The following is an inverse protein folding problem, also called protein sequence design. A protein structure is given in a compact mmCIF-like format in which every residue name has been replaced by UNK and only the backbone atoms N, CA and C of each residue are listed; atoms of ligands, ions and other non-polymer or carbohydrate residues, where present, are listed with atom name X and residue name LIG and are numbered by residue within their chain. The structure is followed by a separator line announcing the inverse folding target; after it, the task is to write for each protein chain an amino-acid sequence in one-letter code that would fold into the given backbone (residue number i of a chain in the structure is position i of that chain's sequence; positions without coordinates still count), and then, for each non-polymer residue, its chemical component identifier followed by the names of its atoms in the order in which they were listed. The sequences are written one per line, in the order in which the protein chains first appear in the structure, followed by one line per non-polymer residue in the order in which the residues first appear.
data_IF_586016527090
#
_entry.id   IF_586016527090
#
_cell.length_a   1.000
_cell.length_b   1.000
_cell.length_c   1.000
_cell.angle_alpha   90.00
_cell.angle_beta   90.00
_cell.angle_gamma   90.00
#
_symmetry.space_group_name_H-M   'P 1'
#
loop_
_entity.id
_entity.type
_entity.pdbx_description
1 polymer ?
#
# COMPACT_ATOMS: atom_id res chain seq x y z
N UNK A 1 20.01 -28.14 -8.08
CA UNK A 1 19.73 -27.35 -7.08
C UNK A 1 18.73 -26.08 -7.04
N UNK A 2 17.28 -26.29 -6.86
CA UNK A 2 16.50 -25.39 -6.53
C UNK A 2 16.43 -24.09 -5.89
N UNK A 3 16.91 -23.34 -6.06
CA UNK A 3 17.29 -22.15 -5.46
C UNK A 3 16.25 -22.06 -4.71
N UNK A 4 16.08 -21.41 -3.14
CA UNK A 4 15.25 -21.13 -2.76
C UNK A 4 14.92 -20.22 -3.17
N UNK A 5 13.20 -19.58 -2.96
CA UNK A 5 13.67 -17.92 -2.56
C UNK A 5 13.56 -17.39 -1.62
N UNK A 6 14.13 -16.10 -1.50
CA UNK A 6 13.84 -14.91 -0.03
C UNK A 6 12.87 -15.48 0.28
N UNK A 7 13.13 -15.28 1.65
CA UNK A 7 11.62 -14.73 2.64
C UNK A 7 10.86 -13.59 1.91
N UNK A 8 10.06 -13.59 1.91
CA UNK A 8 9.42 -12.82 1.38
C UNK A 8 7.74 -12.32 1.95
N UNK A 9 7.57 -11.29 2.58
CA UNK A 9 6.45 -10.97 3.40
C UNK A 9 5.32 -10.39 2.55
N UNK A 10 4.14 -10.28 2.60
CA UNK A 10 3.02 -10.25 1.70
C UNK A 10 2.57 -8.57 1.61
N UNK A 11 3.46 -8.03 2.55
CA UNK A 11 2.85 -6.49 2.53
C UNK A 11 1.64 -6.85 4.56
N UNK A 12 1.26 -5.47 4.61
CA UNK A 12 0.83 -5.27 5.67
C UNK A 12 -0.89 -5.84 5.38
N UNK A 13 -1.53 -6.19 6.12
CA UNK A 13 -3.38 -6.83 6.38
C UNK A 13 -3.52 -5.04 6.47
N UNK A 14 -3.78 -4.60 5.75
CA UNK A 14 -4.66 -3.23 5.66
C UNK A 14 -3.31 -2.31 5.89
N UNK A 15 -2.95 -1.53 4.84
CA UNK A 15 -2.19 -0.53 4.65
C UNK A 15 -2.38 0.58 6.14
N UNK A 16 -1.88 0.78 6.96
CA UNK A 16 -2.64 1.58 7.78
C UNK A 16 -2.81 2.97 7.86
N UNK A 17 -4.05 3.62 7.95
CA UNK A 17 -3.96 5.40 7.72
C UNK A 17 -3.36 5.38 9.47
N UNK A 18 -2.50 6.08 10.00
CA UNK A 18 -2.16 6.29 10.98
C UNK A 18 -2.09 8.19 10.99
N UNK A 19 -3.05 8.31 12.36
CA UNK A 19 -3.13 9.72 12.84
C UNK A 19 -1.65 9.78 12.95
N UNK A 20 -0.99 11.25 12.31
CA UNK A 20 0.95 12.03 12.88
C UNK A 20 1.20 11.40 14.23
N UNK A 21 0.75 11.45 14.84
CA UNK A 21 0.93 11.12 16.88
C UNK A 21 0.36 10.05 16.77
N UNK A 22 0.01 9.21 16.30
CA UNK A 22 -0.61 7.94 17.03
C UNK A 22 0.19 6.55 16.86
N UNK A 23 0.27 5.84 18.09
CA UNK A 23 0.89 4.60 17.60
C UNK A 23 0.08 3.62 17.20
N UNK A 24 0.31 2.94 15.95
CA UNK A 24 -0.40 1.71 15.37
C UNK A 24 -0.02 0.84 15.49
N UNK A 25 -0.46 -0.51 15.46
CA UNK A 25 -0.11 -1.71 15.51
C UNK A 25 0.06 -1.99 14.08
N UNK A 26 1.39 -2.11 13.40
CA UNK A 26 1.65 -2.97 11.85
C UNK A 26 1.43 -4.26 12.25
N UNK A 27 0.88 -4.82 11.55
CA UNK A 27 0.72 -6.36 11.46
C UNK A 27 1.17 -7.10 9.90
N UNK A 28 2.85 -7.64 10.38
CA UNK A 28 3.25 -8.20 9.31
C UNK A 28 3.20 -9.69 8.96
N UNK A 29 2.79 -10.29 7.77
CA UNK A 29 2.44 -11.64 7.31
C UNK A 29 3.35 -12.19 6.83
N UNK A 30 4.07 -13.87 7.54
CA UNK A 30 4.77 -14.20 6.72
C UNK A 30 4.82 -15.37 6.20
N UNK A 31 4.61 -15.17 4.93
CA UNK A 31 4.34 -15.77 3.24
C UNK A 31 4.81 -16.69 2.70
N UNK A 32 5.75 -17.23 2.75
CA UNK A 32 6.79 -17.90 2.63
C UNK A 32 6.75 -19.58 3.32
N UNK A 33 6.52 -19.47 4.91
CA UNK A 33 6.37 -20.61 5.31
C UNK A 33 7.58 -21.07 6.13
N UNK A 34 8.60 -20.52 5.51
CA UNK A 34 9.93 -21.01 5.88
C UNK A 34 10.24 -20.26 7.25
N UNK A 35 9.82 -19.34 8.10
CA UNK A 35 9.58 -18.33 9.38
C UNK A 35 10.73 -17.37 9.15
N UNK A 36 10.70 -16.73 9.77
CA UNK A 36 12.10 -15.47 9.56
C UNK A 36 11.94 -14.69 10.67
N UNK A 37 13.23 -14.47 10.82
CA UNK A 37 14.15 -13.87 11.97
C UNK A 37 14.20 -12.26 11.74
N UNK A 38 13.66 -11.28 12.79
CA UNK A 38 13.40 -9.96 12.92
C UNK A 38 14.19 -9.61 13.86
N UNK A 39 14.84 -7.83 13.12
CA UNK A 39 15.69 -7.27 14.29
C UNK A 39 14.75 -6.31 15.26
N UNK A 40 14.59 -7.12 16.29
CA UNK A 40 13.61 -5.94 17.34
C UNK A 40 13.53 -4.74 17.22
N UNK A 41 14.87 -3.84 17.59
CA UNK A 41 15.36 -2.58 17.88
C UNK A 41 15.21 -2.24 16.65
N UNK A 42 15.02 -2.57 15.79
CA UNK A 42 15.26 -2.22 14.25
C UNK A 42 14.17 -2.83 13.21
N UNK A 43 13.12 -3.00 13.70
CA UNK A 43 12.21 -4.27 12.46
C UNK A 43 12.14 -3.09 11.71
N UNK A 44 11.61 -1.70 11.36
CA UNK A 44 11.53 -0.84 10.79
C UNK A 44 12.87 0.28 10.79
N UNK A 45 14.10 -0.20 9.71
CA UNK A 45 15.30 0.13 9.53
C UNK A 45 15.26 1.81 8.80
N UNK A 46 14.09 1.92 7.84
CA UNK A 46 14.11 3.47 7.04
C UNK A 46 12.38 3.40 6.96
N UNK A 47 12.29 5.14 6.74
CA UNK A 47 11.10 5.57 6.50
C UNK A 47 11.28 6.63 5.32
N UNK A 48 10.95 6.53 4.28
CA UNK A 48 10.96 7.32 2.91
C UNK A 48 9.02 7.93 2.69
N UNK A 49 9.62 9.22 1.85
CA UNK A 49 7.67 10.13 1.80
C UNK A 49 8.27 9.51 0.17
N UNK A 50 7.10 9.39 0.14
CA UNK A 50 5.88 9.56 -1.57
C UNK A 50 6.35 7.66 -2.29
N UNK A 51 7.15 7.21 -1.88
CA UNK A 51 8.12 6.05 -2.13
C UNK A 51 9.07 5.26 -2.15
N UNK A 52 8.98 4.13 -2.28
CA UNK A 52 10.77 3.27 -2.16
C UNK A 52 12.04 4.00 -2.21
N UNK A 53 11.87 4.71 -3.16
CA UNK A 53 12.95 5.46 -3.67
C UNK A 53 13.06 6.87 -3.09
N UNK A 54 12.19 7.64 -2.39
CA UNK A 54 11.53 8.68 -1.70
C UNK A 54 12.92 9.14 -0.89
N UNK A 55 12.54 10.27 -0.53
CA UNK A 55 13.65 10.56 0.24
C UNK A 55 13.67 10.51 1.92
N UNK A 56 14.57 10.08 2.37
CA UNK A 56 14.66 9.31 3.58
C UNK A 56 14.03 10.30 4.98
N UNK A 57 13.20 10.05 5.52
CA UNK A 57 13.34 11.16 6.51
C UNK A 57 13.44 10.58 7.87
N UNK A 58 13.31 9.12 8.61
CA UNK A 58 14.05 8.59 9.38
C UNK A 58 14.69 7.47 8.91
N UNK A 59 15.66 7.32 9.69
CA UNK A 59 16.45 5.98 9.73
C UNK A 59 16.72 5.49 11.33
N UNK A 60 17.17 3.86 11.33
CA UNK A 60 17.55 3.46 12.56
C UNK A 60 18.98 3.49 12.69
N UNK A 61 19.81 4.23 14.07
CA UNK A 61 21.15 4.57 14.10
C UNK A 61 21.76 3.45 14.74
N UNK A 62 21.31 2.38 15.52
CA UNK A 62 21.92 1.65 16.18
C UNK A 62 20.78 0.03 15.74
N UNK A 63 20.94 -0.96 15.78
CA UNK A 63 20.02 -2.32 15.64
C UNK A 63 20.54 -3.27 16.63
N UNK A 64 20.28 -3.76 17.53
CA UNK A 64 20.35 -4.75 18.40
C UNK A 64 19.91 -5.82 17.56
N UNK A 65 20.65 -7.29 17.49
CA UNK A 65 20.38 -8.44 17.13
C UNK A 65 19.26 -8.64 18.11
N UNK A 66 18.24 -8.43 18.64
CA UNK A 66 17.39 -9.41 19.01
C UNK A 66 16.37 -10.03 18.02
N UNK A 67 16.23 -11.30 18.09
CA UNK A 67 15.83 -12.00 16.89
C UNK A 67 14.76 -12.42 18.05
N UNK A 68 13.31 -11.94 16.70
CA UNK A 68 12.04 -12.60 17.00
C UNK A 68 11.70 -13.29 16.22
N UNK A 69 11.21 -14.67 16.32
CA UNK A 69 11.12 -15.72 15.35
C UNK A 69 9.50 -15.40 15.31
N UNK A 70 9.17 -15.55 13.92
CA UNK A 70 7.45 -15.96 13.31
C UNK A 70 7.88 -17.17 12.67
N UNK A 71 6.86 -18.04 13.14
CA UNK A 71 6.69 -19.20 12.71
C UNK A 71 6.09 -18.70 10.83
N UNK A 72 5.42 -20.02 10.38
CA UNK A 72 4.58 -20.36 8.99
C UNK A 72 3.73 -20.00 9.04
N UNK A 73 2.92 -18.85 8.09
CA UNK A 73 2.04 -18.06 8.42
C UNK A 73 1.26 -18.01 9.66
N UNK A 74 2.02 -17.16 10.31
CA UNK A 74 2.17 -16.04 11.44
C UNK A 74 2.00 -14.76 11.10
N UNK A 75 1.51 -13.92 11.60
CA UNK A 75 1.40 -12.91 11.69
C UNK A 75 2.10 -12.12 12.89
N UNK A 76 2.90 -11.32 12.55
CA UNK A 76 3.63 -10.02 13.43
C UNK A 76 3.06 -8.83 13.76
N UNK A 77 2.45 -8.52 15.14
CA UNK A 77 2.14 -6.90 15.57
C UNK A 77 3.15 -6.41 15.46
N UNK A 78 3.34 -5.16 15.02
CA UNK A 78 4.51 -4.53 15.54
C UNK A 78 3.87 -2.90 16.18
N UNK A 79 4.35 -2.58 17.42
CA UNK A 79 3.83 -0.71 17.33
C UNK A 79 5.13 0.07 16.57
N UNK A 80 3.96 0.93 15.96
CA UNK A 80 5.34 1.90 15.30
C UNK A 80 4.11 3.32 15.51
N UNK A 81 5.12 4.41 16.03
CA UNK A 81 4.52 5.69 16.10
C UNK A 81 5.43 6.52 14.79
N UNK A 82 4.73 7.30 14.11
CA UNK A 82 5.62 8.04 12.90
C UNK A 82 6.21 9.45 13.16
N UNK A 83 7.58 8.95 13.54
CA UNK A 83 8.60 10.61 13.38
C UNK A 83 9.69 10.64 12.88
N UNK A 84 10.12 11.65 12.79
CA UNK A 84 11.54 12.08 12.04
C UNK A 84 12.52 11.89 12.89
N UNK A 85 14.19 12.11 12.30
CA UNK A 85 14.94 11.93 12.57
C UNK A 85 14.84 12.51 13.82
N UNK A 86 14.70 13.65 14.30
CA UNK A 86 14.20 14.54 15.17
C UNK A 86 13.90 14.10 16.14
N UNK A 87 12.51 13.44 16.55
CA UNK A 87 11.79 12.82 16.92
C UNK A 87 10.24 13.49 16.92
N UNK A 88 10.53 14.32 15.98
CA UNK A 88 8.92 15.16 15.69
C UNK A 88 8.24 14.64 14.89
N UNK A 89 6.93 14.11 14.86
CA UNK A 89 5.70 14.03 14.08
C UNK A 89 6.16 14.15 13.10
N UNK A 90 5.78 13.23 12.07
CA UNK A 90 5.45 12.97 10.74
C UNK A 90 4.26 13.81 10.13
N UNK A 91 4.61 14.96 8.98
CA UNK A 91 3.28 15.29 9.00
C UNK A 91 2.18 14.45 7.97
N UNK A 92 1.03 15.19 7.72
CA UNK A 92 0.50 14.30 6.83
C UNK A 92 0.54 13.95 5.65
N UNK A 93 0.74 12.66 4.63
CA UNK A 93 1.23 12.35 3.55
C UNK A 93 1.52 10.42 3.25
N UNK A 94 1.90 9.82 2.48
CA UNK A 94 2.35 8.73 1.89
C UNK A 94 3.26 8.86 2.59
N UNK A 95 3.80 7.36 3.05
CA UNK A 95 5.18 6.95 3.37
C UNK A 95 5.40 5.64 3.00
N UNK A 96 6.61 5.16 2.80
CA UNK A 96 7.48 3.91 2.73
C UNK A 96 8.05 3.49 3.87
N UNK A 97 8.07 2.34 4.67
CA UNK A 97 8.46 1.71 5.53
C UNK A 97 9.56 0.32 5.40
N UNK A 98 10.75 0.87 5.50
CA UNK A 98 11.64 -0.42 5.07
C UNK A 98 12.03 -1.12 6.11
N UNK A 99 11.50 -2.50 5.94
CA UNK A 99 11.43 -3.27 7.27
C UNK A 99 12.50 -4.47 6.52
N UNK A 100 13.40 -4.49 7.19
CA UNK A 100 14.68 -6.02 6.90
C UNK A 100 14.38 -6.69 7.85
N UNK A 101 14.63 -8.05 7.39
CA UNK A 101 14.23 -9.32 8.16
C UNK A 101 15.77 -10.34 7.36
N UNK A 102 15.87 -11.31 8.33
CA UNK A 102 16.48 -12.91 7.98
C UNK A 102 15.90 -13.87 7.77
N UNK A 103 16.09 -14.75 6.62
CA UNK A 103 15.52 -16.22 6.54
C UNK A 103 16.11 -16.68 7.71
N UNK A 104 15.51 -17.25 8.27
CA UNK A 104 15.72 -18.69 9.10
C UNK A 104 16.20 -19.62 8.11
N UNK A 105 15.85 -20.28 7.13
CA UNK A 105 16.39 -21.43 6.45
C UNK A 105 17.92 -21.09 5.25
N UNK A 106 17.87 -19.65 5.04
CA UNK A 106 19.19 -19.19 4.19
C UNK A 106 19.84 -18.57 5.21
N UNK A 107 19.99 -17.41 6.20
CA UNK A 107 20.44 -16.71 6.58
C UNK A 107 20.32 -15.65 5.96
N UNK A 108 19.70 -15.26 4.66
CA UNK A 108 19.96 -14.11 3.61
C UNK A 108 19.00 -12.77 3.97
N UNK A 109 20.05 -12.23 4.15
CA UNK A 109 19.13 -10.71 4.65
C UNK A 109 18.25 -9.89 3.64
N UNK A 110 17.08 -9.71 4.01
CA UNK A 110 16.12 -9.08 3.21
C UNK A 110 15.73 -7.85 3.40
N UNK A 111 15.32 -6.54 2.53
CA UNK A 111 14.75 -5.36 3.02
C UNK A 111 13.30 -5.79 2.11
N UNK A 112 12.42 -5.52 2.63
CA UNK A 112 10.93 -5.24 1.88
C UNK A 112 10.37 -3.84 2.45
N UNK A 113 9.54 -3.15 1.14
CA UNK A 113 8.60 -1.65 1.89
C UNK A 113 7.40 -1.90 1.77
N UNK A 114 6.59 -1.15 2.70
CA UNK A 114 5.79 -1.46 3.20
C UNK A 114 4.55 0.05 3.26
N UNK A 115 3.79 0.33 2.25
CA UNK A 115 3.37 1.68 2.12
C UNK A 115 2.05 1.87 3.84
N UNK A 116 1.86 3.13 3.90
CA UNK A 116 1.47 3.67 5.09
C UNK A 116 1.32 5.19 4.83
N UNK A 117 0.43 5.65 4.95
CA UNK A 117 -0.71 6.46 4.75
C UNK A 117 -0.23 7.37 6.42
N UNK A 118 -0.25 8.35 6.27
CA UNK A 118 -0.10 9.72 7.47
C UNK A 118 -1.50 10.40 7.58
N UNK A 119 -2.89 10.67 8.02
CA UNK A 119 -3.92 11.54 8.09
C UNK A 119 -4.02 11.73 9.61
N UNK A 120 -4.32 13.47 9.84
CA UNK A 120 -4.69 14.11 10.76
C UNK A 120 -6.80 13.84 10.60
N UNK A 121 -7.01 13.23 9.38
CA UNK A 121 -8.64 13.04 9.45
C UNK A 121 -8.95 11.87 9.47
N UNK A 122 -9.64 11.30 10.73
CA UNK A 122 -10.31 9.96 10.47
C UNK A 122 -11.70 9.98 9.36
N UNK A 123 -11.67 10.24 8.83
CA UNK A 123 -12.93 10.66 7.78
C UNK A 123 -12.39 10.52 6.44
N UNK A 124 -11.39 10.70 6.20
CA UNK A 124 -10.58 10.42 4.68
C UNK A 124 -11.25 9.02 3.99
N UNK A 125 -11.38 9.18 2.82
CA UNK A 125 -11.93 7.81 2.17
C UNK A 125 -10.46 7.00 1.93
N UNK A 126 -10.61 5.90 2.23
CA UNK A 126 -9.81 4.78 2.10
C UNK A 126 -9.94 2.99 1.30
N UNK A 127 -8.94 2.79 0.74
CA UNK A 127 -9.59 1.79 0.20
C UNK A 127 -8.50 0.60 1.44
N UNK A 128 -9.18 -0.28 1.07
CA UNK A 128 -8.61 -1.46 2.07
C UNK A 128 -8.29 -3.10 1.27
N UNK A 129 -7.75 -3.56 1.13
CA UNK A 129 -7.38 -5.13 -0.05
C UNK A 129 -6.64 -5.47 0.90
N UNK A 130 -6.42 -7.05 0.31
CA UNK A 130 -5.66 -7.86 0.85
C UNK A 130 -4.34 -8.24 0.00
N UNK A 131 -3.68 -8.44 0.74
CA UNK A 131 -2.40 -7.77 -0.27
C UNK A 131 -1.44 -8.64 -0.95
N UNK A 132 -2.59 -9.92 -1.66
CA UNK A 132 -2.06 -10.44 -2.58
C UNK A 132 -3.32 -10.19 -3.63
N UNK A 133 -2.73 -10.44 -5.24
CA UNK A 133 -3.45 -10.18 -6.27
C UNK A 133 -3.25 -11.79 -7.02
N UNK A 134 -3.84 -12.36 -7.43
CA UNK A 134 -3.48 -13.71 -8.08
C UNK A 134 -3.64 -13.25 -9.67
N UNK A 135 -3.13 -13.57 -10.62
CA UNK A 135 -3.36 -13.13 -11.94
C UNK A 135 -5.07 -14.30 -12.64
N UNK A 136 -5.58 -13.45 -13.27
CA UNK A 136 -6.87 -13.94 -13.50
C UNK A 136 -7.90 -14.52 -12.22
N UNK A 137 -7.79 -13.87 -10.80
CA UNK A 137 -8.67 -14.01 -9.94
C UNK A 137 -8.84 -12.62 -9.73
N UNK A 138 -10.58 -12.65 -9.67
CA UNK A 138 -10.95 -11.25 -8.94
C UNK A 138 -10.56 -10.71 -7.75
N UNK A 139 -9.78 -9.71 -7.62
CA UNK A 139 -9.72 -9.15 -6.28
C UNK A 139 -10.55 -7.84 -6.12
N UNK A 140 -10.97 -8.25 -4.26
CA UNK A 140 -11.89 -7.39 -4.21
C UNK A 140 -10.98 -6.06 -3.27
N UNK A 141 -11.50 -4.59 -3.21
CA UNK A 141 -10.60 -3.65 -2.79
C UNK A 141 -11.96 -3.59 -2.08
N UNK A 142 -12.25 -3.43 -0.69
CA UNK A 142 -13.30 -2.56 0.29
C UNK A 142 -12.91 -1.14 -0.10
N UNK A 143 -13.81 -0.20 -0.37
CA UNK A 143 -14.08 0.96 0.09
C UNK A 143 -14.47 1.48 1.21
N UNK A 144 -13.75 2.62 2.25
CA UNK A 144 -14.52 2.90 3.03
C UNK A 144 -14.41 4.30 3.28
N UNK A 145 -15.61 5.65 2.77
CA UNK A 145 -15.49 6.78 2.61
C UNK A 145 -16.72 7.22 3.19
N UNK A 146 -16.89 7.16 4.75
CA UNK A 146 -18.53 7.75 5.45
C UNK A 146 -18.72 9.38 5.17
N UNK A 147 -17.77 10.17 4.88
CA UNK A 147 -17.95 11.18 4.70
C UNK A 147 -18.52 11.74 3.35
N UNK A 148 -18.64 11.15 2.50
CA UNK A 148 -19.11 10.56 0.61
C UNK A 148 -19.80 9.81 0.61
N UNK A 149 -20.85 9.29 1.01
CA UNK A 149 -21.91 8.40 0.79
C UNK A 149 -22.21 8.97 0.20
N UNK A 150 -23.09 8.45 -1.25
CA UNK A 150 -23.84 8.58 -2.61
C UNK A 150 -23.22 9.73 -3.09
N UNK A 151 -21.48 9.42 -3.00
CA UNK A 151 -21.19 10.27 -4.18
C UNK A 151 -20.71 9.10 -5.35
N UNK A 152 -19.86 9.67 -6.48
CA UNK A 152 -19.19 8.77 -6.99
C UNK A 152 -17.78 8.40 -6.77
N UNK A 153 -17.01 7.15 -7.51
CA UNK A 153 -15.65 6.80 -7.17
C UNK A 153 -14.80 6.66 -8.58
N UNK A 154 -13.65 6.90 -9.13
CA UNK A 154 -13.13 6.32 -10.19
C UNK A 154 -11.54 6.08 -9.89
N UNK A 155 -11.68 4.99 -10.10
CA UNK A 155 -10.30 4.24 -9.72
C UNK A 155 -9.22 4.39 -11.18
N UNK A 156 -8.02 3.75 -10.43
CA UNK A 156 -7.03 3.72 -11.43
C UNK A 156 -5.83 3.33 -11.42
N UNK A 157 -4.91 2.46 -11.70
CA UNK A 157 -4.01 1.49 -11.17
C UNK A 157 -2.11 1.92 -12.19
N UNK A 158 -1.21 1.54 -11.35
CA UNK A 158 0.00 1.77 -12.26
C UNK A 158 1.18 0.74 -11.21
N UNK A 159 2.17 0.20 -11.64
CA UNK A 159 3.35 0.04 -11.21
C UNK A 159 4.30 0.54 -10.47
N UNK A 160 4.15 1.99 -10.46
CA UNK A 160 4.85 3.19 -9.90
C UNK A 160 4.30 4.27 -8.94
N UNK A 161 5.11 4.40 -8.01
CA UNK A 161 4.06 5.96 -7.25
C UNK A 161 5.15 6.99 -7.09
N UNK A 162 6.37 7.02 -7.62
CA UNK A 162 7.41 7.80 -7.40
C UNK A 162 7.32 9.28 -7.90
N UNK A 163 6.33 9.57 -8.47
CA UNK A 163 6.45 11.22 -9.09
C UNK A 163 5.00 11.22 -8.87
N UNK A 164 3.98 10.64 -9.15
CA UNK A 164 2.19 10.86 -9.03
C UNK A 164 2.24 12.03 -10.48
N UNK A 165 0.78 12.31 -10.39
CA UNK A 165 -0.36 13.25 -11.15
C UNK A 165 -0.78 14.21 -10.61
N UNK A 166 -0.62 15.86 -10.79
CA UNK A 166 -1.89 16.66 -10.66
C UNK A 166 -3.16 16.72 -11.14
N UNK A 167 -4.33 16.14 -10.47
CA UNK A 167 -5.70 15.82 -11.40
C UNK A 167 -7.05 17.17 -10.90
N UNK A 168 -6.97 17.66 -11.97
CA UNK A 168 -8.07 18.53 -11.85
C UNK A 168 -8.20 20.30 -10.65
N UNK A 169 -6.94 20.83 -11.15
CA UNK A 169 -7.13 22.20 -10.65
C UNK A 169 -5.96 21.72 -8.92
N UNK A 170 -6.13 22.84 -8.68
CA UNK A 170 -4.90 22.75 -7.32
C UNK A 170 -5.02 22.59 -6.43
N UNK A 171 -4.08 21.21 -6.13
CA UNK A 171 -4.12 20.65 -4.94
C UNK A 171 -4.33 19.23 -4.97
N UNK A 172 -5.52 18.85 -6.07
CA UNK A 172 -5.78 17.29 -6.12
C UNK A 172 -4.52 16.51 -6.52
N UNK A 173 -4.22 15.69 -6.21
CA UNK A 173 -2.70 14.72 -6.19
C UNK A 173 -3.06 13.39 -6.20
N UNK A 174 -3.15 12.56 -7.31
CA UNK A 174 -2.98 10.87 -7.50
C UNK A 174 -1.05 10.64 -7.24
N UNK A 175 -1.26 9.53 -6.55
CA UNK A 175 0.45 9.71 -6.06
C UNK A 175 0.69 8.46 -7.39
N UNK A 176 -0.17 7.69 -8.07
CA UNK A 176 -0.23 7.00 -9.22
C UNK A 176 0.76 7.79 -10.05
N UNK A 177 1.76 6.97 -11.04
CA UNK A 177 2.39 7.23 -12.10
C UNK A 177 1.97 6.97 -13.32
N UNK A 178 1.68 8.11 -14.69
CA UNK A 178 1.03 7.69 -15.74
C UNK A 178 1.78 6.88 -16.56
N UNK A 179 2.13 5.41 -16.00
CA UNK A 179 2.60 4.24 -16.90
C UNK A 179 1.43 3.72 -17.97
N UNK A 180 1.63 2.89 -18.58
CA UNK A 180 0.66 1.92 -19.39
C UNK A 180 -0.36 1.56 -18.95
N UNK A 181 -0.44 0.65 -17.76
CA UNK A 181 -1.19 0.67 -17.06
C UNK A 181 -2.42 1.60 -16.75
N UNK A 182 -2.03 2.86 -16.04
CA UNK A 182 -2.47 3.54 -15.78
C UNK A 182 -3.00 4.72 -16.85
N UNK A 183 -2.72 4.83 -18.33
CA UNK A 183 -3.47 4.77 -19.50
C UNK A 183 -4.61 4.02 -19.74
N UNK A 184 -4.02 2.08 -19.59
CA UNK A 184 -5.50 1.56 -19.95
C UNK A 184 -6.61 1.86 -18.90
N UNK A 185 -6.57 1.88 -17.53
CA UNK A 185 -7.51 1.93 -16.73
C UNK A 185 -8.20 3.47 -16.81
N UNK A 186 -8.05 3.81 -17.51
CA UNK A 186 -8.49 5.12 -17.76
C UNK A 186 -9.70 4.87 -19.02
N UNK A 187 -8.60 4.76 -20.03
CA UNK A 187 -9.62 4.44 -21.21
C UNK A 187 -10.03 2.93 -21.59
N UNK A 188 -10.24 1.99 -20.90
CA UNK A 188 -11.02 1.30 -21.30
C UNK A 188 -11.98 0.76 -20.30
N UNK A 189 -12.73 1.79 -20.12
CA UNK A 189 -14.02 1.50 -18.77
C UNK A 189 -14.67 0.71 -18.88
N UNK A 190 -14.92 -0.66 -18.45
CA UNK A 190 -16.05 -1.81 -18.71
C UNK A 190 -15.11 -2.65 -19.03
N UNK A 191 -13.81 -3.12 -19.63
CA UNK A 191 -13.14 -4.53 -19.95
C UNK A 191 -12.92 -5.62 -18.70
N UNK A 192 -12.90 -6.37 -19.03
CA UNK A 192 -12.62 -7.17 -17.60
C UNK A 192 -11.75 -7.13 -16.91
N UNK A 193 -10.67 -6.17 -17.00
CA UNK A 193 -9.56 -5.49 -16.12
C UNK A 193 -10.08 -4.63 -15.41
N UNK A 194 -10.62 -3.68 -15.58
CA UNK A 194 -11.22 -2.59 -15.07
C UNK A 194 -12.84 -2.43 -14.45
N UNK A 195 -13.49 -4.03 -14.72
CA UNK A 195 -14.54 -3.65 -13.88
C UNK A 195 -14.33 -3.44 -12.67
N UNK A 196 -15.24 -2.31 -12.12
CA UNK A 196 -15.33 -2.21 -10.68
C UNK A 196 -14.32 -1.07 -10.32
N UNK A 197 -13.62 -0.49 -11.72
CA UNK A 197 -12.73 0.74 -10.97
C UNK A 197 -13.59 1.91 -10.82
N UNK A 198 -15.02 1.68 -11.44
CA UNK A 198 -15.62 3.50 -11.48
C UNK A 198 -17.04 2.47 -11.03
N UNK A 199 -17.61 3.67 -10.37
CA UNK A 199 -19.10 3.21 -9.33
C UNK A 199 -19.46 3.96 -8.45
N UNK A 200 -20.29 3.88 -7.46
CA UNK A 200 -21.13 4.82 -6.26
C UNK A 200 -20.77 3.94 -5.46
N UNK A 201 -20.17 5.00 -4.22
CA UNK A 201 -19.76 4.91 -2.83
C UNK A 201 -21.38 4.78 -2.29
N UNK A 202 -21.60 3.54 -1.76
CA UNK A 202 -22.70 3.49 -0.95
C UNK A 202 -23.56 4.08 0.43
N UNK A 203 -24.66 4.00 0.18
CA UNK A 203 -25.57 4.98 1.41
C UNK A 203 -24.74 5.24 2.55
N UNK A 204 -23.92 4.36 2.94
CA UNK A 204 -23.44 4.48 4.32
C UNK A 204 -21.89 4.75 4.34
N UNK A 205 -21.35 5.19 2.86
CA UNK A 205 -19.85 5.52 2.64
C UNK A 205 -18.95 4.12 2.63
N UNK A 206 -19.57 3.30 2.27
CA UNK A 206 -19.02 1.73 2.37
C UNK A 206 -19.45 1.21 0.63
N UNK A 207 -18.22 0.68 0.16
CA UNK A 207 -18.07 0.37 -1.25
C UNK A 207 -17.23 -1.02 -1.43
N UNK A 208 -17.10 -1.26 -2.85
CA UNK A 208 -16.20 -2.32 -3.23
C UNK A 208 -16.24 -2.21 -4.62
N UNK A 209 -14.79 -2.29 -4.81
CA UNK A 209 -14.63 -2.46 -6.33
C UNK A 209 -13.76 -3.73 -6.59
N UNK A 210 -14.40 -4.08 -7.29
CA UNK A 210 -13.38 -5.85 -8.14
C UNK A 210 -12.51 -5.49 -9.20
N UNK A 211 -11.57 -5.67 -9.16
CA UNK A 211 -10.64 -5.84 -10.29
C UNK A 211 -10.11 -7.72 -10.42
N UNK A 212 -9.69 -7.44 -12.10
CA UNK A 212 -8.87 -8.81 -12.12
C UNK A 212 -7.72 -8.20 -13.01
N UNK A 213 -6.56 -9.03 -12.38
CA UNK A 213 -5.06 -8.58 -13.37
C UNK A 213 -5.53 -9.65 -14.01
N UNK A 214 -5.11 -9.60 -15.60
CA UNK A 214 -4.85 -10.24 -16.17
C UNK A 214 -3.60 -11.11 -16.04
N UNK A 215 -3.28 -12.13 -17.12
CA UNK A 215 -2.13 -13.00 -17.10
C UNK A 215 -1.16 -12.07 -17.85
N UNK A 216 -0.13 -11.40 -17.02
CA UNK A 216 0.57 -10.91 -17.28
C UNK A 216 2.70 -11.60 -17.83
N UNK A 217 3.09 -10.75 -18.47
CA UNK A 217 4.39 -11.37 -19.07
C UNK A 217 5.12 -11.87 -18.03
N UNK A 218 6.12 -12.97 -17.42
CA UNK A 218 6.79 -13.17 -16.02
C UNK A 218 7.68 -11.89 -16.05
N UNK A 219 8.46 -11.18 -16.89
CA UNK A 219 8.72 -9.70 -16.48
C UNK A 219 8.34 -9.05 -15.57
N UNK A 220 7.25 -9.30 -15.47
CA UNK A 220 6.16 -7.93 -14.38
C UNK A 220 5.70 -9.14 -13.24
N UNK A 221 6.29 -9.97 -13.08
CA UNK A 221 5.61 -10.84 -12.19
C UNK A 221 6.91 -10.31 -10.99
N UNK A 222 6.36 -10.06 -9.66
CA UNK A 222 6.86 -9.36 -8.85
C UNK A 222 7.13 -7.72 -8.53
N UNK A 223 6.44 -7.23 -9.27
CA UNK A 223 6.25 -5.96 -9.36
C UNK A 223 5.00 -5.41 -8.30
N UNK A 224 4.60 -4.68 -7.73
CA UNK A 224 4.01 -3.49 -6.99
C UNK A 224 2.97 -3.15 -7.74
N UNK A 225 1.47 -3.84 -7.71
CA UNK A 225 0.66 -3.06 -8.12
C UNK A 225 -0.29 -2.01 -7.38
N UNK A 226 0.05 -0.74 -7.82
CA UNK A 226 -0.40 0.30 -6.71
C UNK A 226 -1.88 0.13 -7.43
N UNK A 227 -2.85 1.02 -6.43
CA UNK A 227 -3.97 1.03 -6.61
C UNK A 227 -4.56 2.50 -6.29
N UNK A 228 -5.42 3.26 -6.73
CA UNK A 228 -5.54 4.52 -6.13
C UNK A 228 -6.61 5.38 -6.68
N UNK A 229 -8.10 5.42 -5.81
CA UNK A 229 -9.50 6.16 -6.08
C UNK A 229 -9.41 7.94 -5.82
N UNK A 230 -9.95 8.42 -6.77
CA UNK A 230 -10.61 9.71 -6.41
C UNK A 230 -12.63 9.52 -6.34
N UNK A 231 -12.96 10.17 -5.39
CA UNK A 231 -14.16 9.84 -5.17
C UNK A 231 -14.77 11.45 -5.07
N UNK A 232 -15.88 11.89 -5.46
CA UNK A 232 -16.44 12.90 -5.70
C UNK A 232 -17.60 13.23 -6.30
N UNK A 233 -18.53 14.41 -6.17
CA UNK A 233 -19.64 14.29 -7.47
C UNK A 233 -18.70 14.99 -8.80
N UNK A 234 -19.73 14.08 -9.84
CA UNK A 234 -18.88 14.14 -11.22
C UNK A 234 -19.36 15.19 -11.67
N UNK A 235 -20.42 16.01 -10.91
CA UNK A 235 -21.16 17.39 -11.50
C UNK A 235 -19.88 18.88 -10.72
N UNK A 236 -19.28 18.48 -10.02
CA UNK A 236 -18.84 19.45 -9.41
C UNK A 236 -17.14 18.68 -8.71
N UNK A 237 -16.47 19.24 -9.71
CA UNK A 237 -14.91 19.37 -9.88
C UNK A 237 -14.26 19.64 -8.49
N UNK A 238 -14.53 20.16 -7.59
CA UNK A 238 -13.83 21.02 -6.38
C UNK A 238 -14.20 19.80 -5.38
N UNK A 239 -14.82 18.78 -5.72
CA UNK A 239 -15.28 18.06 -4.46
C UNK A 239 -14.38 16.96 -4.15
N UNK A 240 -13.66 16.72 -5.30
CA UNK A 240 -12.68 15.32 -5.46
C UNK A 240 -12.09 15.69 -4.09
N UNK A 241 -11.54 13.89 -3.91
CA UNK A 241 -10.44 13.39 -2.92
C UNK A 241 -9.87 12.46 -3.08
N UNK A 242 -8.91 12.36 -2.90
CA UNK A 242 -7.91 11.22 -3.31
C UNK A 242 -7.76 9.59 -1.84
N UNK A 243 -8.15 8.65 -2.39
CA UNK A 243 -8.35 7.69 -1.24
C UNK A 243 -6.61 7.51 -1.07
N UNK A 244 -6.30 6.80 0.10
CA UNK A 244 -5.04 5.97 0.30
C UNK A 244 -4.52 4.98 -1.34
N UNK A 245 -3.17 4.94 -1.10
CA UNK A 245 -2.55 3.78 -2.29
C UNK A 245 -2.98 2.53 -1.30
N UNK A 246 -3.58 1.52 -2.34
CA UNK A 246 -3.24 -0.05 -1.95
C UNK A 246 -2.48 -0.76 -2.97
N UNK A 247 -1.49 -1.12 -2.64
CA UNK A 247 -0.84 -2.29 -2.96
C UNK A 247 -0.78 -3.49 -3.02
N UNK A 248 -0.37 -4.45 -3.98
CA UNK A 248 -0.48 -5.72 -4.19
C UNK A 248 1.07 -6.18 -4.68
N UNK A 249 1.29 -7.20 -4.16
CA UNK A 249 2.34 -7.89 -5.04
C UNK A 249 1.52 -8.85 -5.65
N UNK A 250 2.14 -8.75 -6.71
CA UNK A 250 1.56 -9.20 -8.42
C UNK A 250 2.10 -10.98 -8.36
N UNK A 251 1.94 -11.79 -8.21
CA UNK A 251 1.82 -13.03 -8.17
C UNK A 251 1.51 -14.19 -9.53
#
# INVERSE_FOLDING_TARGET
MVSAAPAQFAGFVDPPIIAPTATANLNLHEATGNGTLFMDDCLINEVRVGGQNGPVVWTAIACNDVIIPVGSDEDLSVPWTPQNQSGGALPDGQYYLGVRSRSIATGVVSQQWFAVTLSSQSLSPRLQAWPYVFAGVPTVVALDAPGYAGTSYVAAASFSTDTGIDVAGPGLHLALDPDPLFLFTLSEAGSALTTGFQGDVGSTGAGTMTFTVPQLPPEIQDLNLHVQALIGDPSDATQWVTTNVVSFLYN
#
